data_IF_888079680014
#
_entry.id   IF_888079680014
#
_cell.length_a   1.000
_cell.length_b   1.000
_cell.length_c   1.000
_cell.angle_alpha   90.00
_cell.angle_beta   90.00
_cell.angle_gamma   90.00
#
_symmetry.space_group_name_H-M   'P 1'
#
loop_
_entity.id
_entity.type
_entity.pdbx_description
1 polymer ?
#
# COMPACT_ATOMS: atom_id res chain seq x y z
N UNK A 1 8.95 -31.54 4.90
CA UNK A 1 8.87 -31.08 3.46
C UNK A 1 8.12 -30.09 3.91
N UNK A 2 8.77 -28.86 4.00
CA UNK A 2 8.44 -26.87 3.61
C UNK A 2 7.08 -27.07 2.71
N UNK A 3 6.28 -26.92 2.80
CA UNK A 3 5.40 -26.10 2.59
C UNK A 3 5.77 -24.79 1.63
N UNK A 4 5.92 -24.68 0.85
CA UNK A 4 6.37 -23.37 0.11
C UNK A 4 5.47 -22.01 0.99
N UNK A 5 6.25 -21.18 1.57
CA UNK A 5 5.80 -20.12 2.30
C UNK A 5 5.46 -18.92 1.34
N UNK A 6 4.52 -18.21 1.39
CA UNK A 6 4.20 -17.17 0.88
C UNK A 6 4.48 -16.18 1.03
N UNK A 7 5.78 -16.21 1.93
CA UNK A 7 6.80 -14.31 2.06
C UNK A 7 7.47 -14.26 1.23
N UNK A 8 7.30 -13.01 0.85
CA UNK A 8 8.22 -12.30 -0.08
C UNK A 8 9.24 -11.48 1.37
N UNK A 9 10.63 -11.11 0.05
CA UNK A 9 11.23 -9.98 0.94
C UNK A 9 11.26 -8.90 -0.29
N UNK A 10 10.74 -7.72 0.19
CA UNK A 10 10.19 -6.68 -0.55
C UNK A 10 11.45 -5.42 -0.12
N UNK A 11 12.14 -5.07 -0.88
CA UNK A 11 13.00 -3.68 -0.62
C UNK A 11 12.68 -2.69 -1.10
N UNK A 12 11.46 -1.63 -0.23
CA UNK A 12 10.84 -0.28 -1.25
C UNK A 12 11.81 0.78 -1.28
N UNK A 13 12.55 1.43 -2.25
CA UNK A 13 12.89 2.14 -1.94
C UNK A 13 12.17 3.69 -2.58
N UNK A 14 12.45 4.72 -1.59
CA UNK A 14 11.41 5.39 -1.97
C UNK A 14 12.49 6.78 -2.52
N UNK A 15 12.24 8.02 -3.09
CA UNK A 15 12.81 8.53 -3.45
C UNK A 15 13.21 9.97 -2.29
N UNK A 16 12.08 9.94 -1.42
CA UNK A 16 12.28 10.91 -0.23
C UNK A 16 13.42 10.20 0.34
N UNK A 17 14.34 9.24 0.21
CA UNK A 17 15.58 8.30 1.38
C UNK A 17 14.96 7.46 2.44
N UNK A 18 13.27 7.58 2.22
CA UNK A 18 12.95 6.42 4.09
C UNK A 18 12.48 5.22 3.30
N UNK A 19 13.80 4.48 3.22
CA UNK A 19 13.51 2.82 2.33
C UNK A 19 13.32 2.02 2.90
N UNK A 20 12.37 1.14 3.02
CA UNK A 20 11.54 0.01 3.76
C UNK A 20 12.05 -1.46 3.31
N UNK A 21 12.12 -1.88 4.01
CA UNK A 21 12.65 -3.38 4.51
C UNK A 21 11.66 -4.14 4.87
N UNK A 22 10.47 -5.34 4.09
CA UNK A 22 9.49 -5.53 4.71
C UNK A 22 9.78 -7.42 4.14
N UNK A 23 9.28 -7.82 4.81
CA UNK A 23 8.80 -9.35 4.98
C UNK A 23 7.29 -9.25 4.32
N UNK A 24 6.71 -9.43 3.06
CA UNK A 24 5.06 -9.35 2.98
C UNK A 24 4.73 -10.80 2.63
N UNK A 25 3.47 -11.19 3.07
CA UNK A 25 2.59 -12.62 3.27
C UNK A 25 1.03 -12.42 2.82
N UNK A 26 1.61 -13.32 1.63
CA UNK A 26 -0.31 -13.67 0.85
C UNK A 26 -1.04 -14.08 1.96
N UNK A 27 -2.26 -14.16 2.66
CA UNK A 27 -3.09 -15.21 3.39
C UNK A 27 -4.56 -15.46 2.83
N UNK A 28 -4.96 -16.23 3.02
CA UNK A 28 -6.24 -16.45 2.43
C UNK A 28 -7.65 -16.44 3.77
N UNK A 29 -7.17 -15.82 4.80
CA UNK A 29 -7.82 -15.82 5.82
C UNK A 29 -8.69 -14.49 5.73
N UNK A 30 -9.97 -14.68 5.43
CA UNK A 30 -11.56 -14.05 5.18
C UNK A 30 -12.09 -13.02 6.13
N UNK A 31 -11.29 -13.33 7.53
CA UNK A 31 -11.42 -12.62 8.73
C UNK A 31 -10.36 -11.93 9.44
N UNK A 32 -10.22 -10.66 9.51
CA UNK A 32 -8.96 -9.78 10.59
C UNK A 32 -8.86 -10.55 11.43
N UNK A 33 -8.91 -10.96 12.82
CA UNK A 33 -8.33 -11.71 13.86
C UNK A 33 -7.58 -12.74 13.33
N UNK A 34 -8.20 -13.59 12.14
CA UNK A 34 -7.39 -14.26 11.96
C UNK A 34 -5.74 -13.96 10.90
N UNK A 35 -6.23 -12.97 10.43
CA UNK A 35 -5.12 -12.73 9.87
C UNK A 35 -4.29 -12.27 10.50
N UNK A 36 -4.40 -11.17 11.90
CA UNK A 36 -3.45 -10.71 13.06
C UNK A 36 -3.07 -11.88 13.56
N UNK A 37 -3.44 -12.91 14.16
CA UNK A 37 -2.93 -13.85 14.40
C UNK A 37 -1.58 -14.22 13.52
N UNK A 38 -1.48 -14.36 12.13
CA UNK A 38 -0.70 -14.80 11.18
C UNK A 38 0.40 -13.91 11.30
N UNK A 39 0.07 -12.30 11.40
CA UNK A 39 1.00 -11.51 11.01
C UNK A 39 2.10 -11.39 12.68
N UNK A 40 1.33 -12.00 13.58
CA UNK A 40 1.57 -11.57 14.82
C UNK A 40 3.05 -13.08 14.89
N UNK A 41 2.87 -14.33 14.69
CA UNK A 41 3.34 -15.56 14.53
C UNK A 41 4.51 -14.79 13.63
N UNK A 42 4.58 -14.74 12.25
CA UNK A 42 5.51 -13.84 11.50
C UNK A 42 6.35 -13.14 12.58
N UNK A 43 5.92 -12.45 12.81
CA UNK A 43 6.56 -11.17 13.75
C UNK A 43 7.73 -12.00 15.16
N UNK A 44 6.98 -13.01 15.67
CA UNK A 44 7.34 -13.72 16.72
C UNK A 44 8.89 -14.77 16.37
N UNK A 45 7.98 -15.39 14.82
CA UNK A 45 9.60 -15.87 14.32
C UNK A 45 10.97 -14.83 13.62
N UNK A 46 10.45 -13.96 12.99
CA UNK A 46 11.70 -13.37 12.77
C UNK A 46 12.26 -12.30 14.22
N UNK A 47 11.67 -12.14 15.31
CA UNK A 47 12.35 -11.84 16.36
C UNK A 47 13.10 -12.83 17.31
N UNK A 48 12.63 -14.21 17.10
CA UNK A 48 13.38 -15.59 17.28
C UNK A 48 14.78 -15.55 16.63
N UNK A 49 14.82 -15.13 15.37
CA UNK A 49 15.78 -14.83 14.17
C UNK A 49 16.96 -13.44 14.64
N UNK A 50 16.26 -12.98 15.50
CA UNK A 50 16.87 -11.39 16.44
C UNK A 50 16.37 -10.15 15.23
N UNK A 51 15.73 -10.36 14.28
CA UNK A 51 14.67 -9.16 13.69
C UNK A 51 14.27 -8.61 14.26
N UNK A 52 14.48 -7.48 14.50
CA UNK A 52 13.82 -6.29 15.27
C UNK A 52 12.22 -5.62 14.04
N UNK A 53 11.29 -6.59 14.36
CA UNK A 53 9.93 -5.93 13.26
C UNK A 53 9.89 -4.60 14.30
N UNK A 54 9.42 -3.30 13.09
CA UNK A 54 8.80 -2.11 14.07
C UNK A 54 7.79 -1.91 13.71
N UNK A 55 6.97 -2.44 12.76
CA UNK A 55 5.94 -2.21 12.32
C UNK A 55 5.27 -3.67 11.74
N UNK A 56 3.74 -3.87 11.96
CA UNK A 56 3.17 -5.01 11.17
C UNK A 56 1.90 -4.28 10.77
N UNK A 57 2.02 -4.31 9.80
CA UNK A 57 0.81 -4.07 8.70
C UNK A 57 0.01 -5.08 8.18
N UNK A 58 -1.52 -4.72 8.00
CA UNK A 58 -2.69 -5.71 7.35
C UNK A 58 -3.78 -4.88 6.39
N UNK A 59 -3.79 -6.01 5.37
CA UNK A 59 -4.22 -5.01 4.43
C UNK A 59 -5.31 -5.82 3.98
N UNK A 60 -6.37 -5.76 3.19
CA UNK A 60 -7.50 -6.66 2.69
C UNK A 60 -7.35 -6.25 1.15
N UNK A 61 -7.55 -7.17 0.32
CA UNK A 61 -7.87 -6.97 -1.37
C UNK A 61 -9.39 -7.59 -1.55
N UNK A 62 -9.83 -7.78 -0.56
CA UNK A 62 -11.52 -7.56 -0.96
C UNK A 62 -12.13 -6.83 -0.46
N UNK A 63 -12.37 -6.71 -2.07
CA UNK A 63 -13.16 -5.31 -2.05
C UNK A 63 -15.18 -5.51 -1.84
N UNK A 64 -15.25 -6.99 -1.16
CA UNK A 64 -16.93 -6.58 -1.01
C UNK A 64 -17.42 -6.25 0.49
N UNK A 65 -16.17 -5.80 1.30
CA UNK A 65 -16.48 -5.73 2.77
C UNK A 65 -15.51 -4.38 3.10
N UNK A 66 -15.54 -3.35 1.65
CA UNK A 66 -14.59 -2.34 1.85
C UNK A 66 -15.70 -1.14 2.12
N UNK A 67 -15.75 -0.34 2.90
CA UNK A 67 -16.61 0.70 3.34
C UNK A 67 -16.71 1.54 1.93
N UNK A 68 -17.59 1.95 1.25
CA UNK A 68 -18.17 2.89 -0.03
C UNK A 68 -18.14 4.10 -0.15
N UNK A 69 -19.35 4.37 0.93
CA UNK A 69 -18.89 5.76 1.20
C UNK A 69 -18.36 6.38 2.35
N UNK A 70 -18.48 7.74 2.15
CA UNK A 70 -17.77 8.36 3.33
C UNK A 70 -18.22 7.87 5.08
N UNK A 71 -19.75 7.69 5.34
CA UNK A 71 -20.30 7.18 6.00
C UNK A 71 -19.67 6.11 6.91
N UNK A 72 -19.63 4.59 5.56
CA UNK A 72 -18.83 3.55 5.98
C UNK A 72 -17.31 3.92 6.21
N UNK A 73 -16.52 4.52 5.87
CA UNK A 73 -15.49 5.13 6.60
C UNK A 73 -15.51 5.49 7.76
N UNK A 74 -16.17 6.53 8.36
CA UNK A 74 -16.27 7.07 9.69
C UNK A 74 -16.90 6.02 10.01
N UNK A 75 -17.89 4.86 10.13
CA UNK A 75 -18.13 3.39 10.96
C UNK A 75 -17.26 2.58 11.29
N UNK A 76 -16.48 2.14 9.89
CA UNK A 76 -14.85 1.17 9.95
C UNK A 76 -13.93 1.52 10.96
N UNK A 77 -13.46 3.08 10.56
CA UNK A 77 -12.56 3.76 11.34
C UNK A 77 -12.69 3.46 12.59
N UNK A 78 -13.96 3.93 13.32
CA UNK A 78 -14.52 4.12 14.74
C UNK A 78 -14.78 2.13 15.25
N UNK A 79 -14.86 1.81 14.47
CA UNK A 79 -14.53 -0.05 14.95
C UNK A 79 -13.70 -0.13 15.02
N UNK A 80 -12.72 -0.04 13.93
CA UNK A 80 -11.01 -0.16 14.18
C UNK A 80 -10.57 0.21 15.59
N UNK A 81 -10.68 1.97 15.53
CA UNK A 81 -10.53 2.07 16.87
C UNK A 81 -10.56 1.60 18.07
N UNK A 82 -12.04 1.32 18.53
CA UNK A 82 -12.66 0.71 20.12
C UNK A 82 -11.90 -0.87 19.76
N UNK A 83 -12.17 -1.12 18.33
CA UNK A 83 -11.20 -2.63 18.26
C UNK A 83 -9.96 -3.09 19.07
N UNK A 84 -8.82 -1.83 19.02
CA UNK A 84 -7.38 -1.74 18.40
C UNK A 84 -6.99 -1.06 19.45
N UNK A 85 -7.90 -0.35 20.36
CA UNK A 85 -7.37 0.69 21.63
C UNK A 85 -6.20 1.54 21.15
N UNK A 86 -6.83 2.34 20.08
CA UNK A 86 -6.02 3.56 19.25
C UNK A 86 -4.01 2.56 18.51
N UNK A 87 -4.29 1.41 19.02
CA UNK A 87 -2.41 0.61 18.45
C UNK A 87 -2.81 0.87 17.03
N UNK A 88 -3.97 0.83 16.25
CA UNK A 88 -3.94 0.83 14.58
C UNK A 88 -4.17 2.15 14.56
N UNK A 89 -3.33 2.18 13.23
CA UNK A 89 -3.21 3.42 12.82
C UNK A 89 -4.64 3.95 12.04
N UNK A 90 -5.01 5.46 11.42
CA UNK A 90 -5.86 5.71 10.69
C UNK A 90 -6.17 4.45 9.31
N UNK A 91 -7.04 4.03 9.02
CA UNK A 91 -7.52 3.30 7.77
C UNK A 91 -7.22 4.08 6.52
N UNK A 92 -7.02 3.51 5.69
CA UNK A 92 -7.19 4.29 4.29
C UNK A 92 -7.24 3.33 3.43
N UNK A 93 -7.40 4.15 2.21
CA UNK A 93 -7.36 3.10 0.69
C UNK A 93 -5.93 3.74 -0.03
N UNK A 94 -5.02 2.21 -0.64
CA UNK A 94 -3.80 2.06 -1.45
C UNK A 94 -3.94 1.39 -2.23
N UNK A 95 -4.00 2.82 -4.06
CA UNK A 95 -3.42 2.06 -4.83
C UNK A 95 -2.01 2.03 -5.47
N UNK A 96 -1.35 0.72 -5.88
CA UNK A 96 -0.26 0.57 -6.70
C UNK A 96 -0.40 0.23 -7.67
N UNK A 97 0.39 1.33 -8.63
CA UNK A 97 0.43 1.10 -10.09
C UNK A 97 1.56 0.84 -10.46
N UNK A 98 1.99 -0.12 -11.49
CA UNK A 98 3.25 -0.11 -11.94
C UNK A 98 2.83 0.85 -13.33
N UNK A 99 4.02 1.30 -13.53
CA UNK A 99 4.50 2.34 -14.84
C UNK A 99 5.17 1.02 -15.96
N UNK A 100 4.44 1.68 -16.76
CA UNK A 100 4.69 0.34 -18.11
C UNK A 100 5.96 1.39 -18.95
N UNK A 101 6.98 0.37 -19.87
CA UNK A 101 7.86 0.42 -20.61
C UNK A 101 7.63 1.34 -21.97
N UNK A 102 6.24 1.52 -22.49
CA UNK A 102 6.06 2.21 -23.59
C UNK A 102 5.12 3.84 -23.17
N UNK A 103 6.42 4.41 -22.70
CA UNK A 103 6.15 6.00 -22.05
C UNK A 103 6.67 6.54 -23.12
N UNK A 104 5.83 7.79 -23.36
CA UNK A 104 6.65 8.28 -24.79
C UNK A 104 7.49 9.15 -24.14
N UNK A 105 7.92 9.74 -23.12
CA UNK A 105 8.93 10.42 -22.72
C UNK A 105 10.28 9.76 -22.09
N UNK A 106 11.63 9.90 -22.60
CA UNK A 106 13.19 8.99 -22.42
C UNK A 106 13.16 9.57 -20.93
N UNK A 107 12.64 10.27 -20.27
CA UNK A 107 13.34 11.17 -19.14
C UNK A 107 11.78 10.75 -18.22
N UNK A 108 10.89 9.83 -18.71
CA UNK A 108 9.51 9.48 -17.59
C UNK A 108 9.86 10.06 -16.36
N UNK A 109 11.07 9.08 -15.44
CA UNK A 109 10.64 9.20 -14.44
C UNK A 109 11.34 10.51 -13.74
N UNK A 110 11.78 11.36 -14.13
CA UNK A 110 12.26 12.71 -13.64
C UNK A 110 10.95 13.55 -13.73
N UNK A 111 10.19 13.46 -14.72
CA UNK A 111 8.48 14.37 -15.30
C UNK A 111 7.76 13.94 -14.18
N UNK A 112 7.71 12.35 -14.03
CA UNK A 112 6.49 11.65 -13.14
C UNK A 112 6.44 12.42 -11.89
N UNK A 113 7.92 12.89 -11.50
CA UNK A 113 7.94 13.24 -10.04
C UNK A 113 7.67 14.27 -9.91
N UNK A 114 7.73 15.35 -11.10
CA UNK A 114 7.36 16.97 -11.13
C UNK A 114 5.88 16.49 -11.60
N UNK A 115 5.15 15.74 -11.99
CA UNK A 115 3.83 15.64 -12.16
C UNK A 115 2.79 15.54 -11.01
N UNK A 116 3.64 14.34 -10.10
CA UNK A 116 2.92 13.88 -9.17
C UNK A 116 3.06 14.69 -7.88
N UNK A 117 3.89 15.43 -7.50
CA UNK A 117 4.09 16.98 -6.61
C UNK A 117 2.90 17.73 -6.31
N UNK A 118 1.77 17.75 -7.13
CA UNK A 118 0.32 18.72 -6.93
C UNK A 118 -0.17 17.73 -6.32
N UNK A 119 -0.44 16.59 -6.62
CA UNK A 119 -1.00 15.41 -5.71
C UNK A 119 -0.69 15.20 -4.56
N UNK A 120 -1.81 15.21 -3.59
CA UNK A 120 -1.50 14.85 -2.27
C UNK A 120 -1.66 13.10 -1.48
N UNK A 121 -0.82 12.79 -0.85
CA UNK A 121 -0.73 11.14 -0.73
C UNK A 121 -0.20 10.14 -2.04
N UNK A 122 0.40 11.09 -2.67
CA UNK A 122 1.16 10.57 -3.88
C UNK A 122 2.76 10.03 -4.22
N UNK A 123 2.97 8.78 -3.88
CA UNK A 123 4.24 8.85 -4.42
C UNK A 123 5.45 7.68 -5.50
N UNK A 124 6.40 8.10 -5.42
CA UNK A 124 7.43 7.01 -6.68
C UNK A 124 7.84 5.93 -5.78
N UNK A 125 7.69 4.22 -5.97
CA UNK A 125 8.96 4.10 -4.95
C UNK A 125 9.58 2.72 -6.12
N UNK A 126 10.22 2.09 -5.52
CA UNK A 126 11.15 1.14 -6.32
C UNK A 126 11.60 -0.28 -5.06
N UNK A 127 10.73 -1.48 -5.78
CA UNK A 127 11.25 -2.71 -5.31
C UNK A 127 12.75 -3.62 -5.94
N UNK A 128 13.16 -3.46 -5.25
CA UNK A 128 15.04 -3.90 -5.75
C UNK A 128 14.94 -5.32 -5.76
N UNK A 129 13.80 -6.17 -5.11
CA UNK A 129 13.61 -7.67 -4.89
C UNK A 129 12.72 -8.40 -5.93
N UNK A 130 12.30 -7.16 -6.91
CA UNK A 130 11.77 -7.70 -8.13
C UNK A 130 12.47 -7.69 -8.94
N UNK A 131 12.46 -8.76 -10.02
CA UNK A 131 13.09 -9.27 -11.23
C UNK A 131 12.95 -7.82 -12.24
N UNK A 132 12.06 -7.31 -11.97
CA UNK A 132 11.61 -6.23 -13.23
C UNK A 132 11.78 -4.77 -13.01
N UNK A 133 12.34 -4.79 -11.89
CA UNK A 133 12.45 -2.99 -10.83
C UNK A 133 11.96 -2.07 -11.36
N UNK A 134 10.28 -2.30 -11.55
CA UNK A 134 9.46 -1.34 -12.41
C UNK A 134 9.43 -0.35 -11.11
N UNK A 135 9.00 1.16 -11.75
CA UNK A 135 8.88 1.92 -10.69
C UNK A 135 7.33 1.97 -10.28
N UNK A 136 6.63 2.26 -9.30
CA UNK A 136 5.52 1.70 -8.72
C UNK A 136 5.11 3.21 -8.05
N UNK A 137 3.98 3.84 -8.95
CA UNK A 137 2.98 4.80 -8.53
C UNK A 137 2.09 4.20 -7.31
N UNK A 138 2.28 4.90 -5.77
CA UNK A 138 1.11 4.50 -4.77
C UNK A 138 0.82 5.66 -4.43
N UNK A 139 -0.96 5.84 -4.42
CA UNK A 139 -1.87 5.94 -4.42
C UNK A 139 -2.50 6.27 -2.99
N UNK A 140 -2.48 7.06 -2.50
CA UNK A 140 -3.51 6.70 -0.52
C UNK A 140 -4.64 7.83 -0.08
N UNK A 141 -5.93 6.90 -0.28
CA UNK A 141 -6.96 8.25 -0.15
C UNK A 141 -7.35 7.58 1.69
N UNK A 142 -7.60 9.05 2.68
CA UNK A 142 -8.23 8.62 4.02
C UNK A 142 -9.42 9.58 4.15
N UNK A 143 -9.90 9.41 4.86
CA UNK A 143 -11.29 10.02 5.01
C UNK A 143 -12.52 9.90 4.13
N UNK A 144 -11.87 8.93 2.72
CA UNK A 144 -13.12 8.73 2.32
C UNK A 144 -13.56 7.27 1.85
N UNK A 145 -14.59 6.98 1.52
CA UNK A 145 -15.46 5.92 1.04
C UNK A 145 -14.44 5.40 -0.64
N UNK A 146 -13.99 4.44 -0.87
CA UNK A 146 -13.73 3.14 -2.01
C UNK A 146 -14.31 4.15 -3.31
N UNK A 147 -15.40 4.77 -2.94
CA UNK A 147 -16.09 5.20 -4.37
C UNK A 147 -15.62 6.71 -4.48
N UNK A 148 -15.26 7.74 -3.86
CA UNK A 148 -14.19 8.61 -4.10
C UNK A 148 -12.66 8.22 -3.89
N UNK A 149 -12.05 7.33 -3.26
CA UNK A 149 -10.82 6.69 -3.77
C UNK A 149 -10.65 6.48 -4.70
N UNK A 150 -11.48 5.60 -5.82
CA UNK A 150 -11.09 5.11 -6.76
C UNK A 150 -11.27 6.58 -7.74
N UNK A 151 -12.28 7.35 -7.72
CA UNK A 151 -12.53 8.91 -8.43
C UNK A 151 -11.33 9.56 -8.35
N UNK A 152 -10.53 9.78 -6.91
CA UNK A 152 -9.53 10.69 -7.33
C UNK A 152 -8.21 10.00 -7.66
N UNK A 153 -8.11 8.51 -7.59
CA UNK A 153 -7.21 8.03 -8.15
C UNK A 153 -7.19 7.70 -10.00
N UNK A 154 -8.96 8.01 -10.75
CA UNK A 154 -8.97 7.67 -11.84
C UNK A 154 -8.79 9.05 -12.21
N UNK A 155 -9.00 10.18 -11.87
CA UNK A 155 -8.85 11.27 -12.05
C UNK A 155 -7.30 11.78 -12.67
N UNK A 156 -6.82 11.12 -11.46
CA UNK A 156 -4.51 11.42 -11.48
C UNK A 156 -4.31 10.43 -12.69
N UNK A 157 -4.85 9.26 -12.71
CA UNK A 157 -4.40 8.52 -14.25
C UNK A 157 -4.84 9.15 -15.14
N UNK A 158 -6.01 9.41 -15.74
CA UNK A 158 -6.30 10.19 -16.59
C UNK A 158 -5.14 11.00 -17.05
N UNK A 159 -5.36 12.15 -16.39
CA UNK A 159 -4.17 13.35 -16.37
C UNK A 159 -3.12 12.65 -16.94
N UNK A 160 -2.55 11.90 -15.81
CA UNK A 160 -0.70 11.02 -16.56
C UNK A 160 -0.94 10.63 -17.99
N UNK A 161 -2.20 9.61 -18.25
CA UNK A 161 -2.14 9.48 -19.61
C UNK A 161 -2.36 10.78 -21.32
N UNK A 162 -3.53 11.33 -20.49
CA UNK A 162 -3.11 12.44 -21.38
C UNK A 162 -1.64 13.34 -21.47
N UNK A 163 -0.51 13.61 -20.70
CA UNK A 163 0.60 13.69 -20.48
C UNK A 163 1.54 12.38 -21.11
N UNK A 164 0.84 10.86 -21.50
CA UNK A 164 1.50 10.27 -22.27
C UNK A 164 2.43 9.31 -21.27
N UNK A 165 2.17 8.91 -20.40
CA UNK A 165 2.52 7.76 -19.21
C UNK A 165 0.89 6.67 -19.64
N UNK A 166 2.15 5.70 -19.38
CA UNK A 166 1.10 4.09 -20.10
C UNK A 166 1.24 3.13 -18.49
N UNK A 167 0.27 2.57 -17.99
CA UNK A 167 0.23 1.18 -16.75
C UNK A 167 -0.01 0.23 -17.48
N UNK A 168 0.88 -0.72 -16.56
CA UNK A 168 0.19 -1.99 -16.40
C UNK A 168 -1.07 -1.77 -16.35
N UNK A 169 -2.15 -3.19 -16.64
CA UNK A 169 -3.65 -3.16 -16.60
C UNK A 169 -3.65 -3.46 -15.20
N UNK A 170 -2.87 -3.98 -14.49
CA UNK A 170 -3.36 -4.77 -12.95
C UNK A 170 -3.16 -3.70 -11.88
N UNK A 171 -3.97 -2.79 -11.55
CA UNK A 171 -3.68 -1.98 -10.45
C UNK A 171 -4.08 -2.69 -9.21
N UNK A 172 -3.09 -2.74 -8.20
CA UNK A 172 -3.63 -3.21 -6.65
C UNK A 172 -4.08 -2.92 -5.86
N UNK A 173 -5.22 -3.06 -5.64
CA UNK A 173 -6.10 -2.55 -4.53
C UNK A 173 -6.12 -2.89 -2.99
N UNK A 174 -5.62 -2.18 -1.81
CA UNK A 174 -5.87 -2.25 -0.62
C UNK A 174 -6.45 -1.45 0.71
N UNK A 175 -6.85 -2.17 1.15
CA UNK A 175 -7.48 -1.30 2.09
C UNK A 175 -6.44 -1.19 3.54
N UNK A 176 -6.28 -1.00 4.54
CA UNK A 176 -5.94 -0.96 5.31
C UNK A 176 -6.76 -0.89 6.77
N UNK A 177 -6.44 -2.55 7.30
CA UNK A 177 -6.83 -2.65 8.37
C UNK A 177 -6.36 -2.62 9.88
N UNK A 178 -5.14 -2.94 9.53
CA UNK A 178 -4.15 -3.12 10.98
C UNK A 178 -3.08 -2.62 10.42
N UNK A 179 -2.53 -1.40 10.82
CA UNK A 179 -0.92 -0.98 11.10
C UNK A 179 -0.44 -0.36 12.64
N UNK A 180 0.54 -1.03 13.24
CA UNK A 180 1.04 -0.39 14.40
C UNK A 180 1.65 0.60 14.27
N UNK A 181 2.01 0.77 13.22
CA UNK A 181 3.60 2.10 13.40
C UNK A 181 2.84 2.60 11.91
N UNK A 182 2.24 3.78 11.85
CA UNK A 182 1.79 4.32 10.41
C UNK A 182 2.55 5.45 10.58
N UNK A 183 3.29 5.88 11.18
CA UNK A 183 4.58 7.01 11.47
C UNK A 183 5.58 6.99 10.75
N UNK A 184 6.29 5.59 10.09
CA UNK A 184 7.08 5.08 9.24
C UNK A 184 6.83 5.45 7.77
N UNK A 185 5.60 6.00 7.74
CA UNK A 185 5.22 6.59 6.01
C UNK A 185 5.44 7.98 6.52
N UNK A 186 5.51 8.72 7.03
CA UNK A 186 5.58 10.18 7.13
C UNK A 186 7.04 10.38 6.18
N UNK A 187 6.51 11.30 5.82
CA UNK A 187 7.31 11.86 4.32
C UNK A 187 7.75 10.39 3.38
N UNK A 188 6.85 9.98 3.25
CA UNK A 188 6.76 8.79 1.72
C UNK A 188 5.91 8.96 0.63
N UNK A 189 5.30 10.18 1.19
CA UNK A 189 3.69 10.53 0.78
C UNK A 189 3.40 12.19 1.15
#
# INVERSE_FOLDING_TARGET
>A
MSKTTNLKIVYAVSQVKNNQLMISHFTRKNNEKDAIIVARNIEKEMLSYGIKVVRVKIESHNMTSLPLTKKDYEETEKYLVEKYENVCGKPYFEFHIKIGNNTKNENYLETLENEIKHYTNVAISYNLCSANCKPLLTIRVYDQGYQMAQKYKDDILEKLKEDGYVFDDKIQIEFSIYDTNPKLDEGWL
#
